data_IF_615433634743
#
_entry.id   IF_615433634743
#
_cell.length_a   1.000
_cell.length_b   1.000
_cell.length_c   1.000
_cell.angle_alpha   90.00
_cell.angle_beta   90.00
_cell.angle_gamma   90.00
#
_symmetry.space_group_name_H-M   'P 1'
#
loop_
_entity.id
_entity.type
_entity.pdbx_description
1 polymer ?
#
# COMPACT_ATOMS: atom_id res chain seq x y z
N UNK A 1 -10.91 -9.67 0.95
CA UNK A 1 -9.78 -9.18 0.87
C UNK A 1 -9.90 -8.47 2.54
N UNK A 2 -8.11 -8.41 2.63
CA UNK A 2 -8.17 -8.10 3.93
C UNK A 2 -7.70 -6.39 4.20
N UNK A 3 -8.89 -6.04 4.80
CA UNK A 3 -8.65 -4.47 5.54
C UNK A 3 -7.61 -3.96 5.96
N UNK A 4 -7.13 -4.48 6.91
CA UNK A 4 -5.42 -4.45 7.52
C UNK A 4 -4.59 -4.46 6.41
N UNK A 5 -4.66 -5.16 5.00
CA UNK A 5 -3.57 -5.27 3.91
C UNK A 5 -3.95 -4.10 3.33
N UNK A 6 -5.12 -3.75 3.00
CA UNK A 6 -5.90 -2.56 2.10
C UNK A 6 -5.11 -1.35 2.63
N UNK A 7 -5.42 -0.96 4.00
CA UNK A 7 -5.08 -0.03 4.47
C UNK A 7 -3.43 0.24 4.69
N UNK A 8 -2.52 -0.86 4.94
CA UNK A 8 -1.18 -0.29 4.52
C UNK A 8 -0.79 -0.40 3.28
N UNK A 9 -1.16 -0.38 2.44
CA UNK A 9 -1.43 -0.08 1.26
C UNK A 9 -1.74 1.18 0.86
N UNK A 10 -2.31 1.49 1.28
CA UNK A 10 -3.16 3.07 1.06
C UNK A 10 -2.16 3.55 1.78
N UNK A 11 -1.61 3.26 2.80
CA UNK A 11 -0.49 4.17 3.78
C UNK A 11 1.01 3.98 2.97
N UNK A 12 1.30 3.27 2.44
CA UNK A 12 2.51 2.74 1.75
C UNK A 12 2.61 3.67 0.72
N UNK A 13 1.03 3.79 -0.07
CA UNK A 13 0.96 4.63 -1.21
C UNK A 13 1.24 6.30 -0.95
N UNK A 14 0.28 6.62 0.43
CA UNK A 14 0.14 8.01 0.57
C UNK A 14 1.56 8.93 1.02
N UNK A 15 2.55 7.36 1.15
CA UNK A 15 3.94 8.12 2.32
C UNK A 15 4.89 8.25 0.51
N UNK A 16 4.61 7.30 0.00
CA UNK A 16 5.65 7.05 -1.45
C UNK A 16 6.46 6.21 -0.79
N UNK A 17 6.96 5.77 0.14
CA UNK A 17 7.85 4.55 0.78
C UNK A 17 7.44 3.31 1.48
N UNK A 18 7.94 2.41 1.65
CA UNK A 18 7.43 1.60 2.75
C UNK A 18 8.07 1.94 4.10
N UNK A 19 9.53 2.96 4.16
CA UNK A 19 10.42 3.10 5.42
C UNK A 19 9.24 4.51 5.80
N UNK A 20 9.11 5.66 5.04
CA UNK A 20 8.41 6.94 5.14
C UNK A 20 7.08 6.31 6.03
N UNK A 21 5.96 5.35 5.09
CA UNK A 21 5.35 4.71 6.09
C UNK A 21 5.04 3.89 7.41
N UNK A 22 6.43 3.15 7.78
CA UNK A 22 6.61 2.40 9.08
C UNK A 22 7.17 3.14 10.03
N UNK A 23 7.63 4.79 9.79
CA UNK A 23 7.64 5.46 10.42
C UNK A 23 6.54 6.42 10.65
N UNK A 24 5.75 6.37 9.85
CA UNK A 24 4.18 7.76 10.51
C UNK A 24 3.41 6.00 11.29
N UNK A 25 3.40 5.16 10.92
CA UNK A 25 2.62 3.93 11.68
C UNK A 25 2.98 3.63 12.65
N UNK A 26 4.44 3.24 13.04
CA UNK A 26 5.16 2.76 14.53
C UNK A 26 4.88 1.44 13.64
N UNK A 27 4.10 1.30 12.64
CA UNK A 27 4.96 -0.07 11.96
C UNK A 27 6.11 -0.89 11.40
N UNK A 28 6.41 -2.10 11.98
CA UNK A 28 7.94 -2.69 10.72
C UNK A 28 7.82 -2.35 9.61
N UNK A 29 8.66 -2.01 8.82
CA UNK A 29 8.84 -2.03 7.39
C UNK A 29 8.45 -3.08 6.77
N UNK A 30 9.08 -4.64 7.56
CA UNK A 30 8.97 -5.77 7.20
C UNK A 30 7.70 -5.91 6.68
N UNK A 31 7.02 -5.95 8.35
CA UNK A 31 5.29 -5.64 8.10
C UNK A 31 4.63 -5.81 7.28
N UNK A 32 4.95 -4.00 6.68
CA UNK A 32 4.01 -3.37 6.12
C UNK A 32 4.48 -4.24 4.20
N UNK A 33 5.65 -4.45 4.07
CA UNK A 33 5.90 -5.15 2.75
C UNK A 33 5.66 -6.33 2.58
N UNK A 34 5.70 -7.49 3.63
CA UNK A 34 4.76 -8.93 3.65
C UNK A 34 3.28 -8.35 3.30
N UNK A 35 2.59 -7.58 4.39
CA UNK A 35 0.94 -7.81 3.93
C UNK A 35 0.89 -6.89 2.41
N UNK A 36 1.44 -5.92 1.59
CA UNK A 36 1.19 -5.70 0.53
C UNK A 36 2.04 -6.68 -0.77
N UNK A 37 2.36 -7.55 -0.32
CA UNK A 37 2.97 -8.77 -1.04
C UNK A 37 1.68 -9.87 -1.20
N UNK A 38 1.06 -10.15 0.12
CA UNK A 38 -0.44 -10.94 0.18
C UNK A 38 -1.00 -10.23 -0.46
N UNK A 39 -1.40 -9.08 -0.23
CA UNK A 39 -2.53 -8.30 -1.27
C UNK A 39 -2.44 -8.57 -2.51
N UNK A 40 -1.10 -8.16 -3.28
CA UNK A 40 -1.50 -8.44 -4.68
C UNK A 40 -1.54 -9.49 -4.83
N UNK A 41 -0.60 -10.61 -4.32
CA UNK A 41 -0.78 -12.31 -4.16
C UNK A 41 -2.46 -12.82 -4.63
N UNK A 42 -3.24 -11.87 -3.57
CA UNK A 42 -4.60 -12.28 -3.16
C UNK A 42 -5.33 -11.96 -4.77
N UNK A 43 -4.99 -10.89 -5.22
CA UNK A 43 -5.65 -10.03 -6.38
C UNK A 43 -5.59 -10.62 -7.33
N UNK A 44 -4.38 -11.27 -7.56
CA UNK A 44 -3.62 -11.32 -8.95
C UNK A 44 -3.02 -10.15 -9.90
N UNK A 45 -2.65 -9.34 -9.08
CA UNK A 45 -2.54 -7.78 -9.81
C UNK A 45 -1.29 -7.57 -8.80
N UNK A 46 -0.18 -6.48 -9.21
CA UNK A 46 0.83 -6.08 -8.97
C UNK A 46 0.55 -4.60 -8.85
N UNK A 47 0.46 -3.88 -7.81
CA UNK A 47 -0.15 -2.67 -7.13
C UNK A 47 1.29 -1.49 -6.83
N UNK A 48 2.22 -2.04 -6.92
CA UNK A 48 3.56 -0.80 -6.64
C UNK A 48 4.79 -1.73 -7.31
N UNK A 49 5.38 -1.05 -7.85
CA UNK A 49 7.17 -1.27 -8.49
C UNK A 49 7.70 -0.42 -8.04
N UNK A 50 8.80 -1.39 -7.86
CA UNK A 50 10.48 -1.01 -7.30
C UNK A 50 11.10 -0.52 -8.04
N UNK A 51 11.71 0.67 -8.64
CA UNK A 51 12.49 1.29 -9.08
C UNK A 51 13.90 1.89 -8.66
N UNK A 52 14.93 2.75 -9.23
CA UNK A 52 16.16 3.26 -8.56
C UNK A 52 15.80 4.06 -8.70
N UNK A 53 14.77 4.78 -8.64
CA UNK A 53 14.19 6.02 -7.92
C UNK A 53 13.05 6.31 -7.06
N UNK A 54 13.03 4.83 -6.05
CA UNK A 54 12.32 4.74 -4.81
C UNK A 54 11.04 3.65 -5.91
N UNK A 55 9.49 4.16 -5.33
CA UNK A 55 8.57 3.59 -5.08
C UNK A 55 7.08 3.86 -6.31
N UNK A 56 7.14 3.13 -7.00
CA UNK A 56 5.87 3.82 -7.42
C UNK A 56 4.60 2.91 -8.02
N UNK A 57 3.30 3.59 -7.74
CA UNK A 57 1.91 2.85 -8.21
C UNK A 57 2.03 2.26 -9.73
N UNK A 58 1.74 1.10 -9.86
CA UNK A 58 1.06 0.76 -11.31
C UNK A 58 0.14 1.25 -11.37
N UNK A 59 -0.50 1.33 -12.82
CA UNK A 59 -2.01 1.66 -12.82
C UNK A 59 -3.11 1.09 -11.78
N UNK A 60 -2.32 -0.27 -12.26
CA UNK A 60 -3.77 -1.02 -11.24
C UNK A 60 -3.89 -0.33 -9.62
N UNK A 61 -2.38 -0.28 -8.91
CA UNK A 61 -2.69 -0.09 -7.77
C UNK A 61 -2.98 1.61 -7.71
N UNK A 62 -2.58 2.46 -8.48
CA UNK A 62 -3.26 3.84 -8.48
C UNK A 62 -4.70 3.83 -8.71
N UNK A 63 -5.53 2.95 -9.62
CA UNK A 63 -6.86 2.83 -9.51
C UNK A 63 -7.69 2.44 -8.18
N UNK A 64 -7.21 1.40 -7.55
CA UNK A 64 -7.04 0.44 -5.90
C UNK A 64 -7.15 1.89 -5.08
N UNK A 65 -6.09 2.40 -5.11
CA UNK A 65 -5.94 3.55 -4.07
C UNK A 65 -6.24 4.88 -3.98
N UNK A 66 -7.10 5.33 -5.27
CA UNK A 66 -8.10 6.49 -5.57
C UNK A 66 -9.07 6.05 -5.07
N UNK A 67 -9.82 4.47 -5.42
CA UNK A 67 -11.08 4.28 -4.47
C UNK A 67 -11.00 3.70 -3.36
N UNK A 68 -10.06 3.05 -2.65
CA UNK A 68 -10.13 2.81 -1.71
C UNK A 68 -9.75 3.83 -0.19
N UNK A 69 -8.79 4.45 -0.69
CA UNK A 69 -8.23 5.90 -0.04
C UNK A 69 -9.14 6.40 0.54
N UNK A 70 -10.11 6.86 -0.12
CA UNK A 70 -11.57 7.69 -0.17
C UNK A 70 -12.33 7.11 1.09
N UNK A 71 -12.28 5.84 0.86
CA UNK A 71 -13.41 5.05 2.09
C UNK A 71 -12.64 5.29 3.25
N UNK A 72 -11.45 4.70 3.18
CA UNK A 72 -10.38 4.12 4.62
C UNK A 72 -10.81 5.49 4.93
N UNK A 73 -10.53 7.02 4.54
CA UNK A 73 -10.57 8.30 5.09
C UNK A 73 -11.42 8.40 6.22
N UNK A 74 -12.89 7.91 5.22
CA UNK A 74 -14.20 8.37 5.91
C UNK A 74 -13.94 7.42 7.40
N UNK A 75 -13.42 6.31 7.25
CA UNK A 75 -14.09 5.21 8.48
C UNK A 75 -12.96 6.14 9.70
N UNK A 76 -11.68 6.53 9.26
CA UNK A 76 -10.74 7.22 10.11
C UNK A 76 -11.28 8.01 11.01
#
# INVERSE_FOLDING_TARGET
MDLLALSDFNLVARHGSFGKAARATGRPKATLSRRVAELESSLGLRLLERGAKGLKLTDEGRALHVRTGALLAEVE
#
